data_IF_573266127609
#
_entry.id   IF_573266127609
#
_cell.length_a   1.000
_cell.length_b   1.000
_cell.length_c   1.000
_cell.angle_alpha   90.00
_cell.angle_beta   90.00
_cell.angle_gamma   90.00
#
_symmetry.space_group_name_H-M   'P 1'
#
loop_
_entity.id
_entity.type
_entity.pdbx_description
1 polymer ?
#
# COMPACT_ATOMS: atom_id res chain seq x y z
N UNK A 1 -20.09 38.67 -41.57
CA UNK A 1 -18.59 38.31 -42.12
C UNK A 1 -18.28 36.89 -41.37
N UNK A 2 -18.26 36.13 -42.07
CA UNK A 2 -17.77 35.78 -43.66
C UNK A 2 -16.76 36.81 -43.72
N UNK A 3 -15.93 36.73 -43.30
CA UNK A 3 -14.46 37.58 -43.09
C UNK A 3 -13.12 36.93 -42.06
N UNK A 4 -12.17 36.20 -41.95
CA UNK A 4 -11.17 35.57 -42.03
C UNK A 4 -10.97 34.33 -41.56
N UNK A 5 -11.50 33.31 -42.22
CA UNK A 5 -11.44 31.95 -42.82
C UNK A 5 -10.30 32.03 -44.17
N UNK A 6 -9.59 33.03 -44.69
CA UNK A 6 -8.50 33.22 -45.64
C UNK A 6 -7.56 33.79 -44.72
N UNK A 7 -6.43 33.41 -43.96
CA UNK A 7 -5.18 33.46 -43.96
C UNK A 7 -4.54 32.55 -43.02
N UNK A 8 -4.88 31.36 -42.99
CA UNK A 8 -2.85 30.70 -42.21
C UNK A 8 -3.19 28.72 -43.24
N UNK A 9 -3.60 29.18 -44.72
CA UNK A 9 -2.48 27.98 -45.42
C UNK A 9 -1.06 28.56 -45.62
N UNK A 10 -0.06 28.12 -44.62
CA UNK A 10 1.20 28.75 -44.63
C UNK A 10 2.00 28.43 -43.41
N UNK A 11 1.74 27.94 -42.27
CA UNK A 11 2.34 27.98 -40.92
C UNK A 11 2.69 26.69 -40.67
N UNK A 12 3.06 25.52 -41.83
CA UNK A 12 3.79 24.28 -41.45
C UNK A 12 4.95 24.29 -41.94
N UNK A 13 5.75 25.29 -41.78
CA UNK A 13 7.28 24.73 -42.65
C UNK A 13 8.28 25.96 -41.32
N UNK A 14 7.93 26.44 -40.93
CA UNK A 14 8.63 27.16 -39.40
C UNK A 14 9.03 26.20 -37.96
N UNK A 15 7.92 25.28 -37.91
CA UNK A 15 8.26 24.49 -36.76
C UNK A 15 9.47 23.25 -36.62
N UNK A 16 9.70 22.71 -38.20
CA UNK A 16 10.56 21.89 -38.39
C UNK A 16 12.18 22.69 -37.99
N UNK A 17 12.26 23.67 -38.60
CA UNK A 17 13.94 24.32 -38.23
C UNK A 17 13.99 24.72 -36.68
N UNK A 18 13.20 24.76 -35.45
CA UNK A 18 13.69 25.43 -34.33
C UNK A 18 13.97 24.07 -33.41
N UNK A 19 13.41 22.61 -34.26
CA UNK A 19 13.86 21.66 -33.79
C UNK A 19 15.47 20.97 -33.56
N UNK A 20 16.01 22.03 -34.66
CA UNK A 20 17.64 21.76 -35.20
C UNK A 20 18.71 22.65 -34.52
N UNK A 21 18.00 23.86 -33.92
CA UNK A 21 18.82 24.52 -33.64
C UNK A 21 19.11 23.88 -31.22
N UNK A 22 18.51 22.97 -30.87
CA UNK A 22 18.43 22.69 -29.64
C UNK A 22 19.13 21.56 -29.54
N UNK A 23 19.83 21.25 -30.74
CA UNK A 23 20.70 20.13 -30.81
C UNK A 23 21.89 20.20 -31.14
N UNK A 24 22.35 21.59 -31.32
CA UNK A 24 23.92 22.48 -31.16
C UNK A 24 24.50 22.76 -30.07
N UNK A 25 23.68 22.90 -28.75
CA UNK A 25 24.56 23.30 -27.61
C UNK A 25 24.62 21.91 -26.79
N UNK A 26 24.76 21.18 -27.01
CA UNK A 26 25.20 19.83 -26.71
C UNK A 26 27.24 19.75 -26.87
N UNK A 27 27.33 20.18 -27.53
CA UNK A 27 28.66 20.09 -28.27
C UNK A 27 30.19 20.76 -27.08
N UNK A 28 29.32 21.63 -26.37
CA UNK A 28 31.04 22.67 -25.70
C UNK A 28 30.98 21.98 -24.33
N UNK A 29 30.30 20.87 -23.61
CA UNK A 29 30.84 20.41 -22.36
C UNK A 29 32.05 19.06 -22.34
N UNK A 30 32.09 18.70 -24.15
CA UNK A 30 33.17 17.68 -24.36
C UNK A 30 35.03 18.01 -24.16
N UNK A 31 34.76 19.52 -24.07
CA UNK A 31 36.29 19.98 -24.82
C UNK A 31 36.80 20.40 -23.34
N UNK A 32 36.20 20.79 -22.20
CA UNK A 32 37.11 21.09 -20.67
C UNK A 32 37.37 19.84 -20.06
N UNK A 33 36.48 18.51 -20.53
CA UNK A 33 37.15 17.01 -19.89
C UNK A 33 38.16 16.32 -20.50
N UNK A 34 38.27 17.09 -21.46
CA UNK A 34 40.22 16.44 -22.22
C UNK A 34 40.80 16.48 -21.67
N UNK A 35 41.11 17.41 -20.72
CA UNK A 35 42.52 18.02 -20.03
C UNK A 35 43.06 17.64 -18.90
N UNK A 36 42.26 16.39 -18.85
CA UNK A 36 42.79 16.03 -17.46
C UNK A 36 43.21 13.87 -17.66
N UNK A 37 42.40 13.63 -18.29
CA UNK A 37 42.90 12.13 -18.60
C UNK A 37 43.59 11.51 -19.76
N UNK A 38 44.91 11.53 -18.94
CA UNK A 38 45.95 10.75 -19.89
C UNK A 38 45.71 10.00 -21.01
N UNK A 39 46.18 10.65 -22.41
CA UNK A 39 45.84 10.29 -23.39
C UNK A 39 46.05 9.35 -24.72
N UNK A 40 47.00 8.54 -23.95
CA UNK A 40 47.75 7.74 -25.10
C UNK A 40 46.74 6.08 -25.26
N UNK A 41 46.14 6.19 -24.30
CA UNK A 41 45.22 4.67 -24.15
C UNK A 41 43.86 4.45 -25.05
N UNK A 42 42.82 5.76 -24.84
CA UNK A 42 41.72 5.48 -25.66
C UNK A 42 41.47 5.52 -27.23
N UNK A 43 42.67 6.50 -27.86
CA UNK A 43 42.90 7.12 -29.37
C UNK A 43 42.34 5.54 -30.31
N UNK A 44 43.20 4.40 -29.99
CA UNK A 44 43.05 3.37 -30.69
C UNK A 44 41.87 2.17 -30.32
N UNK A 45 41.46 2.34 -29.30
CA UNK A 45 39.71 2.11 -28.82
C UNK A 45 38.99 2.75 -28.93
N UNK A 46 38.82 4.09 -29.77
CA UNK A 46 37.48 4.90 -30.42
C UNK A 46 38.03 4.38 -32.30
N UNK A 47 39.02 4.09 -32.60
CA UNK A 47 39.25 4.03 -34.06
C UNK A 47 38.80 2.80 -34.47
N UNK A 48 38.97 1.56 -33.32
CA UNK A 48 38.32 0.18 -33.69
C UNK A 48 37.09 0.26 -33.42
N UNK A 49 36.61 0.61 -32.58
CA UNK A 49 35.00 0.94 -32.39
C UNK A 49 34.14 1.18 -33.59
N UNK A 50 34.93 2.72 -34.06
CA UNK A 50 34.55 3.41 -35.25
C UNK A 50 34.30 2.22 -36.17
N UNK A 51 35.63 1.60 -36.43
CA UNK A 51 35.53 0.71 -37.88
C UNK A 51 34.41 -0.59 -37.84
N UNK A 52 34.39 -1.08 -36.12
CA UNK A 52 33.53 -1.99 -36.15
C UNK A 52 32.16 -1.35 -35.82
N UNK A 53 31.33 -0.38 -36.35
CA UNK A 53 30.35 0.01 -36.04
C UNK A 53 29.83 0.53 -37.56
N UNK A 54 30.74 0.97 -37.99
CA UNK A 54 30.90 1.54 -39.56
C UNK A 54 30.36 0.28 -40.21
N UNK A 55 31.24 -1.25 -40.22
CA UNK A 55 30.72 -2.09 -40.85
C UNK A 55 29.48 -2.94 -40.54
N UNK A 56 29.23 -2.62 -39.44
CA UNK A 56 27.71 -3.47 -38.63
C UNK A 56 26.94 -2.32 -39.43
N UNK A 57 27.01 -1.17 -39.22
CA UNK A 57 25.77 -0.09 -40.29
C UNK A 57 25.55 -0.50 -41.54
N UNK A 58 27.27 -0.23 -42.04
CA UNK A 58 26.87 -0.98 -43.75
C UNK A 58 25.73 -2.43 -44.17
N UNK A 59 26.71 -3.12 -43.00
CA UNK A 59 25.44 -4.41 -43.22
C UNK A 59 24.52 -4.66 -42.77
N UNK A 60 23.84 -3.52 -41.85
CA UNK A 60 22.09 -3.25 -41.36
C UNK A 60 21.54 -2.40 -42.44
N UNK A 61 22.37 -1.66 -43.10
CA UNK A 61 21.83 -0.69 -44.54
C UNK A 61 21.30 -1.97 -45.81
N UNK A 62 22.65 -2.55 -45.80
CA UNK A 62 22.03 -3.67 -47.22
C UNK A 62 21.33 -4.72 -47.16
N UNK A 63 20.45 -5.20 -45.55
CA UNK A 63 19.76 -6.10 -45.16
C UNK A 63 18.81 -6.07 -44.49
N UNK A 64 18.20 -4.35 -44.64
CA UNK A 64 17.02 -3.91 -43.64
C UNK A 64 16.04 -4.85 -43.30
N UNK A 65 15.01 -5.34 -45.07
CA UNK A 65 14.62 -6.27 -44.40
C UNK A 65 14.34 -7.23 -43.78
N UNK A 66 15.48 -8.16 -43.70
CA UNK A 66 15.73 -9.48 -42.52
C UNK A 66 16.47 -8.61 -41.54
N UNK A 67 16.64 -7.94 -40.70
CA UNK A 67 16.58 -6.87 -39.69
C UNK A 67 15.49 -6.97 -39.26
N UNK A 68 14.56 -6.42 -39.39
CA UNK A 68 13.55 -5.65 -39.10
C UNK A 68 12.09 -7.68 -39.26
N UNK A 69 12.48 -8.82 -40.23
CA UNK A 69 11.71 -9.44 -39.54
C UNK A 69 12.62 -10.14 -38.36
N UNK A 70 13.90 -10.28 -38.42
CA UNK A 70 14.29 -11.06 -37.49
C UNK A 70 13.82 -10.24 -35.75
N UNK A 71 14.03 -9.14 -35.74
CA UNK A 71 13.64 -8.41 -34.77
C UNK A 71 11.96 -8.88 -34.21
N UNK A 72 11.17 -8.64 -35.18
CA UNK A 72 9.56 -8.85 -35.24
C UNK A 72 9.66 -10.49 -34.70
N UNK A 73 9.91 -11.83 -35.03
CA UNK A 73 9.87 -13.03 -34.27
C UNK A 73 10.83 -12.91 -33.02
N UNK A 74 11.80 -12.21 -33.19
CA UNK A 74 11.94 -12.34 -31.78
C UNK A 74 11.25 -11.53 -30.54
N UNK A 75 10.70 -10.31 -30.82
CA UNK A 75 9.95 -9.88 -30.22
C UNK A 75 8.40 -10.75 -29.60
N UNK A 76 7.86 -11.15 -30.59
CA UNK A 76 7.37 -12.21 -30.66
C UNK A 76 7.10 -13.58 -30.16
N UNK A 77 8.50 -13.70 -29.73
CA UNK A 77 8.91 -15.31 -29.16
C UNK A 77 8.93 -15.06 -27.22
N UNK A 78 9.77 -13.38 -27.36
CA UNK A 78 9.58 -13.23 -26.10
C UNK A 78 8.66 -12.75 -25.70
N UNK A 79 7.34 -12.24 -26.38
CA UNK A 79 6.12 -12.00 -25.93
C UNK A 79 4.95 -13.14 -25.37
N UNK A 80 5.51 -14.23 -26.10
CA UNK A 80 4.78 -15.00 -26.12
C UNK A 80 5.12 -15.82 -24.82
N UNK A 81 5.68 -15.71 -23.97
CA UNK A 81 5.95 -16.08 -22.45
C UNK A 81 4.70 -15.24 -21.46
N UNK A 82 4.31 -13.91 -21.74
CA UNK A 82 3.80 -13.14 -21.37
C UNK A 82 2.29 -14.14 -20.35
N UNK A 83 1.21 -14.67 -21.37
CA UNK A 83 0.90 -15.24 -21.06
C UNK A 83 0.60 -16.91 -19.97
N UNK A 84 1.85 -16.86 -20.21
CA UNK A 84 2.09 -18.34 -19.53
C UNK A 84 2.98 -17.54 -18.18
N UNK A 85 2.88 -16.79 -17.72
CA UNK A 85 3.66 -16.16 -16.51
C UNK A 85 2.67 -16.01 -15.33
N UNK A 86 2.61 -16.96 -14.66
CA UNK A 86 1.18 -16.51 -13.42
C UNK A 86 1.66 -15.63 -12.50
N UNK A 87 0.41 -14.89 -12.28
CA UNK A 87 0.15 -13.51 -11.53
C UNK A 87 0.67 -14.01 -10.20
N UNK A 88 1.71 -13.78 -9.40
CA UNK A 88 1.83 -13.86 -7.78
C UNK A 88 1.51 -12.44 -7.30
N UNK A 89 0.37 -12.61 -6.71
CA UNK A 89 -0.30 -10.94 -5.88
C UNK A 89 0.16 -11.68 -4.16
N UNK A 90 1.12 -11.85 -3.92
CA UNK A 90 1.43 -11.71 -2.81
C UNK A 90 2.38 -10.98 -1.62
N UNK A 91 0.89 -10.36 -1.24
CA UNK A 91 1.32 -9.07 -0.33
C UNK A 91 2.90 -9.06 0.49
N UNK A 92 3.45 -10.51 1.11
CA UNK A 92 3.82 -10.91 2.12
C UNK A 92 5.64 -10.98 1.55
N UNK A 93 5.38 -11.86 0.38
CA UNK A 93 7.15 -11.53 0.14
C UNK A 93 7.30 -10.75 -1.63
N UNK A 94 6.50 -9.89 -2.07
CA UNK A 94 6.14 -9.19 -3.23
C UNK A 94 7.19 -7.85 -2.99
N UNK A 95 7.13 -7.10 -1.22
CA UNK A 95 7.89 -6.16 -0.69
C UNK A 95 9.30 -6.30 0.33
N UNK A 96 9.37 -7.48 0.42
CA UNK A 96 10.45 -7.98 1.28
C UNK A 96 11.18 -8.49 0.34
N UNK A 97 13.08 -7.55 0.63
CA UNK A 97 13.70 -8.29 -0.38
C UNK A 97 14.27 -9.64 0.00
N UNK A 98 14.50 -11.23 -1.11
CA UNK A 98 15.05 -12.09 -0.97
C UNK A 98 16.29 -12.27 0.19
N UNK A 99 16.38 -12.69 1.00
CA UNK A 99 17.35 -13.18 2.36
C UNK A 99 17.09 -11.64 3.02
N UNK A 100 16.51 -10.98 3.36
CA UNK A 100 16.17 -10.58 4.27
C UNK A 100 15.84 -11.35 5.69
N UNK A 101 16.23 -10.57 7.18
CA UNK A 101 16.13 -11.68 7.86
C UNK A 101 14.98 -11.35 8.66
N UNK A 102 13.98 -10.11 8.53
CA UNK A 102 12.68 -10.58 8.59
C UNK A 102 12.30 -11.64 8.01
N UNK A 103 12.19 -12.45 6.60
CA UNK A 103 11.99 -13.98 6.82
C UNK A 103 12.18 -14.83 7.48
N UNK A 104 13.37 -14.84 7.83
CA UNK A 104 13.72 -16.17 8.56
C UNK A 104 13.42 -15.95 10.05
N UNK A 105 13.24 -14.67 10.48
CA UNK A 105 12.19 -14.33 11.93
C UNK A 105 11.41 -14.75 11.25
N UNK A 106 10.28 -13.99 10.61
CA UNK A 106 8.97 -14.87 10.36
C UNK A 106 8.61 -16.68 9.87
N UNK A 107 9.96 -17.11 9.07
CA UNK A 107 9.42 -18.50 9.40
C UNK A 107 9.25 -18.69 10.26
N UNK A 108 10.39 -18.44 11.36
CA UNK A 108 10.91 -19.11 12.60
C UNK A 108 9.55 -19.24 13.55
N UNK A 109 8.74 -17.74 13.59
CA UNK A 109 7.93 -17.55 14.12
C UNK A 109 6.54 -18.56 13.72
N UNK A 110 6.08 -18.60 12.56
CA UNK A 110 5.31 -20.13 12.11
C UNK A 110 5.86 -21.31 12.11
N UNK A 111 6.90 -21.33 12.20
CA UNK A 111 6.75 -22.54 12.81
C UNK A 111 6.69 -23.25 14.54
N UNK A 112 6.57 -22.23 15.28
CA UNK A 112 6.57 -22.38 16.48
C UNK A 112 5.21 -22.05 16.91
N UNK A 113 4.64 -20.74 16.05
CA UNK A 113 3.25 -21.00 16.55
C UNK A 113 2.09 -21.64 15.93
N UNK A 114 2.75 -22.20 14.11
CA UNK A 114 1.57 -22.83 13.62
C UNK A 114 2.14 -24.61 13.60
N UNK A 115 2.24 -25.27 14.17
CA UNK A 115 2.84 -26.24 13.86
C UNK A 115 2.00 -27.03 13.05
N UNK A 116 0.94 -26.98 13.16
CA UNK A 116 0.01 -27.58 12.24
C UNK A 116 -0.24 -27.57 10.41
N UNK A 117 0.29 -25.81 10.29
CA UNK A 117 0.21 -25.19 8.67
C UNK A 117 1.39 -26.38 8.39
N UNK A 118 2.55 -26.87 8.85
CA UNK A 118 3.75 -27.39 8.20
C UNK A 118 3.29 -28.56 8.04
N UNK A 119 2.08 -29.45 7.46
CA UNK A 119 1.71 -30.42 6.84
C UNK A 119 0.32 -30.08 6.01
N UNK A 120 -0.15 -28.69 5.31
CA UNK A 120 -0.75 -27.98 4.34
C UNK A 120 0.03 -27.21 3.80
N UNK A 121 -0.02 -27.58 2.35
CA UNK A 121 0.82 -26.58 1.27
C UNK A 121 0.32 -25.56 1.30
N UNK A 122 -0.48 -25.05 1.85
CA UNK A 122 -1.56 -23.81 2.05
C UNK A 122 -1.36 -23.23 3.52
N UNK A 123 -0.32 -22.35 3.53
CA UNK A 123 0.01 -21.17 5.07
C UNK A 123 -1.57 -20.48 5.38
N UNK A 124 -2.41 -20.88 5.49
CA UNK A 124 -3.52 -20.13 6.06
C UNK A 124 -3.42 -18.45 7.09
N UNK A 125 -3.09 -17.32 6.24
CA UNK A 125 -2.59 -16.61 7.71
C UNK A 125 -3.83 -16.28 8.46
N UNK A 126 -3.85 -16.20 9.40
CA UNK A 126 -4.84 -15.51 10.17
C UNK A 126 -5.49 -14.22 9.54
N UNK A 127 -6.45 -13.64 9.42
CA UNK A 127 -7.64 -13.04 8.68
C UNK A 127 -7.86 -12.01 9.51
N UNK A 128 -7.45 -10.79 10.13
CA UNK A 128 -8.08 -9.95 11.25
C UNK A 128 -8.94 -8.81 10.06
N UNK A 129 -10.19 -8.87 11.09
CA UNK A 129 -11.15 -8.28 10.43
C UNK A 129 -11.59 -6.98 11.74
N UNK A 130 -11.03 -5.73 11.09
CA UNK A 130 -10.92 -4.48 11.73
C UNK A 130 -11.84 -3.48 12.02
N UNK A 131 -13.06 -3.14 12.70
CA UNK A 131 -13.80 -2.27 12.08
C UNK A 131 -13.80 -1.23 12.96
N UNK A 132 -14.09 -0.06 12.51
CA UNK A 132 -13.73 1.55 12.72
C UNK A 132 -15.05 1.84 13.52
N UNK A 133 -15.59 2.56 14.50
CA UNK A 133 -16.75 2.93 14.97
C UNK A 133 -16.79 4.51 15.14
N UNK A 134 -17.11 5.09 14.61
CA UNK A 134 -17.35 6.93 14.76
C UNK A 134 -18.90 7.12 14.81
N UNK A 135 -18.91 8.36 15.89
CA UNK A 135 -20.00 8.79 15.73
C UNK A 135 -20.27 10.08 14.80
N UNK A 136 -21.83 9.99 13.92
CA UNK A 136 -21.94 10.23 13.15
C UNK A 136 -21.69 12.13 13.18
N UNK A 137 -22.09 12.50 14.06
CA UNK A 137 -22.38 14.07 14.45
C UNK A 137 -21.17 14.48 15.03
N UNK A 138 -19.80 13.54 15.02
CA UNK A 138 -18.48 14.05 15.34
C UNK A 138 -18.18 14.43 16.56
N UNK A 139 -19.38 13.51 17.51
CA UNK A 139 -19.33 13.78 19.04
C UNK A 139 -18.62 12.57 19.62
N UNK A 140 -19.04 12.69 21.23
CA UNK A 140 -18.23 11.09 21.84
C UNK A 140 -19.20 10.02 21.18
N UNK A 141 -18.26 9.02 21.19
CA UNK A 141 -19.21 7.60 21.36
C UNK A 141 -19.32 7.04 22.69
N UNK A 142 -19.18 8.01 23.73
CA UNK A 142 -18.89 7.55 25.33
C UNK A 142 -20.93 7.84 25.54
N UNK A 143 -22.02 8.16 24.55
CA UNK A 143 -23.03 8.34 25.32
C UNK A 143 -23.74 6.88 25.00
N UNK A 144 -24.77 6.51 26.10
CA UNK A 144 -25.39 5.52 26.10
C UNK A 144 -25.91 5.20 24.99
N UNK A 145 -26.64 5.68 24.33
CA UNK A 145 -27.62 5.32 23.21
C UNK A 145 -26.77 4.90 22.15
N UNK A 146 -25.02 5.07 22.07
CA UNK A 146 -23.96 5.08 21.10
C UNK A 146 -23.19 3.68 21.44
N UNK A 147 -23.10 3.57 22.59
CA UNK A 147 -22.78 2.76 23.67
C UNK A 147 -23.46 1.01 22.90
N UNK A 148 -24.52 1.75 23.61
CA UNK A 148 -25.75 0.83 23.33
C UNK A 148 -25.50 -0.16 21.83
N UNK A 149 -25.51 1.00 20.86
CA UNK A 149 -25.96 0.56 19.40
C UNK A 149 -24.71 -0.48 19.23
N UNK A 150 -23.13 -0.02 19.65
CA UNK A 150 -21.96 -0.31 19.53
C UNK A 150 -22.04 -1.83 19.63
N UNK A 151 -22.49 -2.13 21.42
CA UNK A 151 -22.51 -3.35 21.92
C UNK A 151 -23.43 -4.51 21.28
N UNK A 152 -24.62 -4.34 20.39
CA UNK A 152 -25.22 -4.80 19.77
C UNK A 152 -25.14 -5.53 18.10
N UNK A 153 -23.84 -3.86 17.52
CA UNK A 153 -23.46 -4.23 16.40
C UNK A 153 -22.39 -5.39 16.70
N UNK A 154 -22.00 -5.70 17.83
CA UNK A 154 -20.73 -6.67 17.99
C UNK A 154 -21.52 -8.02 18.14
N UNK A 155 -22.61 -8.14 18.66
CA UNK A 155 -23.53 -8.99 19.01
C UNK A 155 -24.44 -9.27 17.65
N UNK A 156 -24.41 -8.92 17.05
CA UNK A 156 -25.07 -8.91 15.23
C UNK A 156 -24.02 -9.65 14.75
N UNK A 157 -22.01 -8.87 14.63
CA UNK A 157 -21.59 -9.21 13.53
C UNK A 157 -20.73 -10.82 14.17
N UNK A 158 -21.24 -10.99 15.93
CA UNK A 158 -20.03 -12.12 15.74
C UNK A 158 -21.17 -13.41 16.01
N UNK A 159 -22.62 -13.24 16.01
CA UNK A 159 -23.20 -14.27 15.83
C UNK A 159 -24.08 -14.31 14.45
N UNK A 160 -24.78 -13.38 13.54
CA UNK A 160 -25.63 -12.94 12.69
C UNK A 160 -25.10 -13.04 11.49
N UNK A 161 -24.07 -12.79 11.25
CA UNK A 161 -23.11 -12.17 10.00
C UNK A 161 -22.56 -13.56 9.29
N UNK A 162 -22.52 -14.12 8.69
CA UNK A 162 -22.17 -15.63 8.21
C UNK A 162 -20.78 -14.99 7.11
N UNK A 163 -20.21 -15.93 7.37
CA UNK A 163 -18.96 -15.74 6.42
C UNK A 163 -18.69 -17.17 6.09
N UNK A 164 -18.93 -17.68 5.27
CA UNK A 164 -18.78 -18.81 4.34
C UNK A 164 -20.02 -20.12 4.58
N UNK A 165 -20.99 -19.71 5.01
CA UNK A 165 -22.14 -20.01 6.06
C UNK A 165 -22.20 -20.35 7.62
N UNK A 166 -21.17 -20.17 7.92
CA UNK A 166 -21.17 -20.21 9.86
C UNK A 166 -20.99 -18.99 10.12
N UNK A 167 -21.47 -18.86 11.07
CA UNK A 167 -21.28 -17.70 12.24
C UNK A 167 -19.69 -17.31 12.82
N UNK A 168 -19.40 -16.53 13.25
CA UNK A 168 -18.03 -15.60 13.18
C UNK A 168 -17.69 -16.36 15.02
N UNK A 169 -18.48 -16.64 15.70
CA UNK A 169 -17.87 -17.64 16.84
C UNK A 169 -17.74 -19.45 16.45
N UNK A 170 -18.14 -19.80 14.75
CA UNK A 170 -18.09 -21.30 14.95
C UNK A 170 -16.81 -21.30 13.91
N UNK A 171 -16.53 -19.91 13.45
CA UNK A 171 -14.77 -20.41 12.64
C UNK A 171 -13.64 -19.41 13.04
N UNK A 172 -14.01 -18.86 14.10
CA UNK A 172 -13.19 -18.19 15.16
C UNK A 172 -12.03 -18.95 15.98
N UNK A 173 -10.80 -18.89 15.51
CA UNK A 173 -9.79 -19.78 16.39
C UNK A 173 -9.35 -19.18 17.56
N UNK A 174 -8.85 -17.54 17.14
CA UNK A 174 -7.98 -17.40 18.79
C UNK A 174 -8.49 -16.31 18.89
N UNK A 175 -8.65 -15.16 19.98
CA UNK A 175 -9.28 -14.34 20.73
C UNK A 175 -10.70 -13.92 20.14
N UNK A 176 -11.36 -14.43 20.19
CA UNK A 176 -12.85 -14.46 19.90
C UNK A 176 -13.65 -13.61 21.19
N UNK A 177 -13.52 -13.55 22.26
CA UNK A 177 -13.26 -12.76 23.45
C UNK A 177 -12.73 -11.25 23.28
N UNK A 178 -11.85 -11.22 22.15
CA UNK A 178 -11.16 -9.75 22.15
C UNK A 178 -11.78 -8.24 22.41
N UNK A 179 -13.15 -8.42 21.89
CA UNK A 179 -13.76 -7.41 22.38
C UNK A 179 -14.60 -7.37 23.42
N UNK A 180 -14.38 -8.45 23.88
CA UNK A 180 -15.37 -8.22 25.72
C UNK A 180 -15.04 -6.87 26.54
N UNK A 181 -13.89 -6.06 26.73
CA UNK A 181 -13.81 -5.02 26.95
C UNK A 181 -14.75 -4.26 26.89
N UNK A 182 -14.80 -4.11 25.35
CA UNK A 182 -16.07 -3.28 25.10
C UNK A 182 -17.65 -3.25 26.05
N UNK A 183 -18.22 -4.11 26.42
CA UNK A 183 -19.40 -4.39 26.69
C UNK A 183 -18.77 -4.46 28.53
N UNK A 184 -17.33 -4.63 29.10
CA UNK A 184 -17.59 -3.95 30.32
C UNK A 184 -17.33 -2.93 30.27
N UNK A 185 -17.04 -2.07 29.71
CA UNK A 185 -16.91 -0.56 29.41
C UNK A 185 -18.20 -0.30 29.39
N UNK A 186 -18.92 -0.38 28.90
CA UNK A 186 -20.71 -0.31 28.61
C UNK A 186 -21.31 -0.61 29.95
N UNK A 187 -20.94 -1.86 30.33
CA UNK A 187 -21.36 -1.73 31.76
C UNK A 187 -20.94 -0.80 32.54
N UNK A 188 -19.50 -0.67 32.86
CA UNK A 188 -19.09 0.12 33.76
C UNK A 188 -19.93 1.90 33.80
N UNK A 189 -20.14 2.13 32.40
CA UNK A 189 -20.57 3.60 32.06
C UNK A 189 -22.30 3.85 32.30
N UNK A 190 -22.49 2.32 31.98
CA UNK A 190 -24.05 2.39 32.81
C UNK A 190 -24.27 2.42 34.54
N UNK A 191 -23.26 1.66 35.37
CA UNK A 191 -23.22 1.54 36.42
C UNK A 191 -22.91 3.09 37.05
N UNK A 192 -22.65 3.99 36.64
CA UNK A 192 -21.38 5.15 36.78
C UNK A 192 -22.93 6.29 36.84
N UNK A 193 -23.31 6.11 35.59
CA UNK A 193 -24.49 6.84 35.52
C UNK A 193 -25.40 6.36 36.17
N UNK A 194 -26.10 5.74 36.39
CA UNK A 194 -27.27 5.31 37.47
C UNK A 194 -27.05 6.11 39.16
N UNK A 195 -25.58 5.46 39.45
CA UNK A 195 -25.12 6.01 40.57
C UNK A 195 -25.35 7.81 40.49
N UNK A 196 -24.56 8.40 39.22
CA UNK A 196 -24.84 9.78 39.22
C UNK A 196 -26.53 10.28 39.29
N UNK A 197 -27.35 9.92 38.84
CA UNK A 197 -28.69 9.76 39.02
C UNK A 197 -29.25 9.97 40.57
N UNK A 198 -29.10 8.38 41.27
CA UNK A 198 -29.48 8.59 42.45
C UNK A 198 -28.83 9.64 43.41
N UNK A 199 -27.71 10.13 42.90
CA UNK A 199 -27.04 11.63 43.72
C UNK A 199 -27.70 12.69 43.35
N UNK A 200 -28.23 12.87 42.27
CA UNK A 200 -29.39 13.77 41.94
C UNK A 200 -30.49 14.08 42.78
N UNK A 201 -31.09 12.86 42.64
CA UNK A 201 -32.27 12.80 43.74
C UNK A 201 -32.57 12.46 45.55
N UNK A 202 -31.16 12.91 45.76
CA UNK A 202 -30.83 12.42 47.22
C UNK A 202 -29.72 13.24 47.79
N UNK A 203 -30.04 14.85 47.96
CA UNK A 203 -28.86 15.51 48.21
C UNK A 203 -27.45 15.43 49.45
N UNK A 204 -27.39 14.09 48.94
CA UNK A 204 -25.89 14.08 50.10
C UNK A 204 -24.45 14.08 49.44
N UNK A 205 -23.44 14.84 50.20
CA UNK A 205 -22.15 15.01 49.69
C UNK A 205 -21.20 13.44 49.06
N UNK A 206 -20.27 13.83 48.56
CA UNK A 206 -19.59 12.99 47.78
C UNK A 206 -18.55 12.20 48.49
N UNK A 207 -18.91 11.22 49.06
CA UNK A 207 -17.66 10.13 49.28
C UNK A 207 -17.17 9.86 47.80
N UNK A 208 -15.66 9.90 47.66
CA UNK A 208 -15.01 9.63 46.42
C UNK A 208 -14.69 7.91 46.54
N UNK A 209 -15.39 7.14 46.36
CA UNK A 209 -15.01 5.58 46.93
C UNK A 209 -15.36 4.92 45.61
N UNK A 210 -15.98 5.20 44.87
CA UNK A 210 -16.65 4.36 43.78
C UNK A 210 -16.12 5.20 42.18
N UNK A 211 -14.66 5.90 42.13
CA UNK A 211 -14.25 5.79 41.01
C UNK A 211 -13.58 4.47 40.21
N UNK A 212 -14.96 3.69 39.30
CA UNK A 212 -14.72 2.66 37.93
C UNK A 212 -13.55 3.85 37.37
N UNK A 213 -12.69 4.06 37.62
CA UNK A 213 -11.28 4.32 36.62
C UNK A 213 -11.18 3.12 35.71
N UNK A 214 -12.04 3.49 34.66
CA UNK A 214 -11.96 3.04 33.41
C UNK A 214 -10.80 3.57 32.52
N UNK A 215 -9.37 3.31 33.25
CA UNK A 215 -8.51 3.75 32.47
C UNK A 215 -8.10 2.42 32.24
N UNK A 216 -8.67 1.54 31.39
CA UNK A 216 -8.21 0.49 30.41
C UNK A 216 -7.50 1.34 29.49
N UNK A 217 -6.01 0.70 29.25
CA UNK A 217 -4.64 0.71 28.66
C UNK A 217 -5.33 0.23 27.39
N UNK A 218 -5.98 1.63 26.53
CA UNK A 218 -6.57 1.39 24.95
C UNK A 218 -5.13 1.80 24.55
N UNK A 219 -4.52 1.10 23.97
CA UNK A 219 -3.39 0.94 23.08
C UNK A 219 -3.21 2.17 22.64
N UNK A 220 -2.37 3.44 23.37
CA UNK A 220 -2.02 4.78 22.67
C UNK A 220 -1.25 4.68 21.35
N UNK A 221 -1.85 4.33 20.20
CA UNK A 221 -1.03 4.74 19.05
C UNK A 221 -1.42 6.11 18.62
N UNK A 222 -0.27 6.81 18.28
CA UNK A 222 0.37 8.28 18.15
C UNK A 222 -0.54 8.52 17.15
N UNK A 223 -1.48 9.62 17.38
CA UNK A 223 -2.25 10.36 16.90
C UNK A 223 -2.04 12.03 17.58
N UNK A 224 -1.36 13.20 16.85
CA UNK A 224 -1.55 14.68 17.38
C UNK A 224 -3.01 15.24 18.08
N UNK A 225 -3.20 15.35 18.94
CA UNK A 225 -3.49 16.45 20.08
C UNK A 225 -5.05 17.09 19.33
N UNK A 226 -5.87 16.29 19.57
CA UNK A 226 -7.13 16.72 19.36
C UNK A 226 -8.35 15.28 20.04
N UNK A 227 -8.94 15.23 21.10
CA UNK A 227 -9.16 14.19 21.36
C UNK A 227 -10.68 14.34 20.92
N UNK A 228 -11.43 13.47 19.70
CA UNK A 228 -12.27 12.83 19.21
C UNK A 228 -11.85 10.97 19.69
N UNK A 229 -12.88 10.75 20.12
CA UNK A 229 -12.79 9.18 21.24
C UNK A 229 -12.94 8.04 19.53
N UNK A 230 -12.04 8.21 18.80
CA UNK A 230 -11.42 6.91 17.72
C UNK A 230 -11.06 5.93 18.74
N UNK A 231 -11.81 5.18 18.31
CA UNK A 231 -12.02 3.92 18.92
C UNK A 231 -11.13 2.76 17.96
N UNK A 232 -9.99 2.17 18.23
CA UNK A 232 -8.96 1.36 17.25
C UNK A 232 -9.26 0.02 17.83
N UNK A 233 -9.22 -1.29 17.08
CA UNK A 233 -9.34 -2.51 17.36
C UNK A 233 -8.59 -3.27 16.82
N UNK A 234 -7.36 -3.93 16.77
CA UNK A 234 -6.68 -5.14 16.06
C UNK A 234 -7.15 -6.16 16.42
#
# INVERSE_FOLDING_TARGET
MREKLKKRKGKGKELLLLQINLFCVLELDCLVFSLVWNWHLPLLIDCSLARIFRYLGGWIAQKRHLLVISLLILTFICSSSIPFTPQQDDLKSGYTPLGARSREELARYEQFFRPELGKTLIAEEPITLLVFIIARDNGSLLRDSLMEQTVQLLDTLANDFPLGGRPFNQFCTHFCQMNEPIRQFSNGLSVRKRHLEALKDGGGEIKDGIYLNLSFHLCPFWTPSRFKSTFFWC
#
